data_IF_601849630505
#
_entry.id   IF_601849630505
#
_cell.length_a   1.000
_cell.length_b   1.000
_cell.length_c   1.000
_cell.angle_alpha   90.00
_cell.angle_beta   90.00
_cell.angle_gamma   90.00
#
_symmetry.space_group_name_H-M   'P 1'
#
loop_
_entity.id
_entity.type
_entity.pdbx_description
1 polymer ?
#
# COMPACT_ATOMS: atom_id res chain seq x y z
N UNK A 1 -4.74 19.82 4.86
CA UNK A 1 -4.20 21.14 4.32
C UNK A 1 -5.22 22.06 3.10
N UNK A 2 -6.04 20.96 2.36
CA UNK A 2 -7.05 21.38 1.47
C UNK A 2 -6.58 21.06 0.53
N UNK A 3 -5.11 20.33 -0.08
CA UNK A 3 -4.32 19.45 -0.96
C UNK A 3 -5.44 18.82 -1.64
N UNK A 4 -5.96 18.71 -3.43
CA UNK A 4 -6.38 17.41 -4.17
C UNK A 4 -6.03 16.80 -5.02
N UNK A 5 -6.29 15.31 -5.56
CA UNK A 5 -5.53 14.51 -5.92
C UNK A 5 -5.66 15.49 -7.76
N UNK A 6 -4.09 16.18 -8.43
CA UNK A 6 -4.56 16.77 -9.52
C UNK A 6 -3.95 18.08 -9.45
N UNK A 7 -3.73 18.50 -8.24
CA UNK A 7 -3.18 20.05 -7.71
C UNK A 7 -1.66 20.18 -8.52
N UNK A 8 -1.25 20.63 -9.11
CA UNK A 8 -0.33 21.06 -9.86
C UNK A 8 0.52 22.04 -9.02
N UNK A 9 1.67 21.76 -8.02
CA UNK A 9 2.25 22.40 -7.43
C UNK A 9 3.44 23.85 -8.49
N UNK A 10 2.98 25.15 -7.91
CA UNK A 10 4.13 25.27 -8.84
C UNK A 10 5.24 26.42 -8.08
N UNK A 11 5.29 26.57 -6.75
CA UNK A 11 6.33 27.07 -5.86
C UNK A 11 6.31 26.09 -4.55
N UNK A 12 7.94 25.72 -3.83
CA UNK A 12 7.50 25.24 -2.61
C UNK A 12 8.48 26.58 -2.12
N UNK A 13 8.05 27.02 -0.70
CA UNK A 13 8.85 27.96 0.11
C UNK A 13 9.45 29.30 -0.98
N UNK A 14 8.61 29.72 -1.96
CA UNK A 14 8.59 30.43 -3.00
C UNK A 14 10.01 30.18 -4.13
N UNK A 15 10.32 29.23 -4.07
CA UNK A 15 10.87 28.37 -5.12
C UNK A 15 10.00 27.89 -6.14
N UNK A 16 10.29 28.19 -7.06
CA UNK A 16 9.75 27.69 -8.41
C UNK A 16 10.01 26.09 -8.65
N UNK A 17 9.11 25.07 -9.60
CA UNK A 17 9.13 23.84 -9.57
C UNK A 17 9.69 23.30 -10.84
N UNK A 18 9.17 24.14 -11.48
CA UNK A 18 9.22 24.32 -13.26
C UNK A 18 10.41 23.15 -13.67
N UNK A 19 11.85 23.65 -12.46
CA UNK A 19 12.80 22.96 -13.22
C UNK A 19 13.50 22.13 -12.67
N UNK A 20 12.47 21.79 -11.02
CA UNK A 20 12.91 20.67 -10.33
C UNK A 20 12.62 19.19 -10.71
N UNK A 21 13.50 18.37 -10.41
CA UNK A 21 13.09 16.51 -10.41
C UNK A 21 12.17 16.40 -9.20
N UNK A 22 11.49 15.56 -9.48
CA UNK A 22 10.61 15.12 -8.42
C UNK A 22 11.55 14.72 -6.72
N UNK A 23 12.44 14.01 -6.99
CA UNK A 23 13.54 14.13 -5.84
C UNK A 23 13.91 15.38 -4.87
N UNK A 24 14.24 16.58 -5.51
CA UNK A 24 14.44 17.38 -5.40
C UNK A 24 12.94 18.27 -4.70
N UNK A 25 11.94 18.86 -5.53
CA UNK A 25 10.71 18.32 -5.09
C UNK A 25 10.56 18.16 -3.41
N UNK A 26 10.73 17.01 -3.71
CA UNK A 26 10.30 15.89 -2.19
C UNK A 26 11.01 16.34 -1.42
N UNK A 27 12.62 16.79 -1.52
CA UNK A 27 13.37 17.15 -0.33
C UNK A 27 13.02 18.18 0.72
N UNK A 28 12.17 19.14 -0.99
CA UNK A 28 11.60 20.88 -0.11
C UNK A 28 10.76 20.74 -0.02
N UNK A 29 9.86 19.86 0.04
CA UNK A 29 8.72 19.35 0.86
C UNK A 29 8.69 18.85 2.04
N UNK A 30 9.68 17.66 2.43
CA UNK A 30 10.21 17.14 3.78
C UNK A 30 10.84 18.37 4.50
N UNK A 31 10.74 17.73 6.01
CA UNK A 31 11.78 18.62 7.11
C UNK A 31 11.25 18.24 8.28
N UNK A 32 11.95 18.99 9.66
CA UNK A 32 11.41 18.79 10.67
C UNK A 32 10.05 18.13 11.12
N UNK A 33 9.97 17.87 11.78
CA UNK A 33 8.53 17.99 12.43
C UNK A 33 8.29 19.32 13.11
N UNK A 34 7.10 19.99 12.70
CA UNK A 34 6.57 20.73 13.28
C UNK A 34 6.95 22.03 12.51
N UNK A 35 7.82 22.31 11.52
CA UNK A 35 7.91 23.15 10.68
C UNK A 35 6.71 23.37 9.49
N UNK A 36 6.96 24.46 9.19
CA UNK A 36 5.62 24.06 7.92
C UNK A 36 6.20 24.25 6.79
N UNK A 37 5.44 24.43 5.65
CA UNK A 37 6.12 24.42 3.86
C UNK A 37 4.98 25.09 3.38
N UNK A 38 5.03 26.57 2.56
CA UNK A 38 4.20 26.92 1.70
C UNK A 38 4.16 26.50 0.38
N UNK A 39 3.55 26.29 0.25
CA UNK A 39 2.98 25.13 -1.30
C UNK A 39 2.08 26.48 -2.25
N UNK A 40 2.33 27.06 -2.90
CA UNK A 40 1.60 27.51 -4.20
C UNK A 40 1.40 26.55 -5.37
N UNK A 41 -0.08 26.35 -5.20
CA UNK A 41 -0.98 25.21 -5.97
C UNK A 41 -1.80 25.64 -6.98
N UNK A 42 -1.97 25.22 -7.93
CA UNK A 42 -3.14 25.50 -8.86
C UNK A 42 -4.04 24.24 -9.25
N UNK A 43 -5.04 24.49 -8.66
CA UNK A 43 -6.06 23.53 -9.21
C UNK A 43 -6.83 23.36 -10.64
N UNK A 44 -7.21 22.45 -10.98
CA UNK A 44 -8.20 22.54 -12.13
C UNK A 44 -9.38 23.16 -11.55
N UNK A 45 -9.85 23.88 -12.26
CA UNK A 45 -11.38 24.80 -11.94
C UNK A 45 -10.95 25.97 -11.18
N UNK A 46 -9.65 25.90 -10.65
CA UNK A 46 -9.47 27.60 -9.88
C UNK A 46 -8.91 28.39 -10.88
N UNK A 47 -9.56 30.11 -10.73
CA UNK A 47 -8.91 30.89 -11.97
C UNK A 47 -7.73 31.15 -11.37
N UNK A 48 -7.24 31.06 -10.15
CA UNK A 48 -5.44 31.81 -9.80
C UNK A 48 -5.19 30.55 -8.83
N UNK A 49 -3.57 30.50 -8.88
CA UNK A 49 -3.09 29.81 -8.06
C UNK A 49 -2.91 30.20 -6.50
N UNK A 50 -3.19 29.23 -5.86
CA UNK A 50 -3.55 30.20 -4.04
C UNK A 50 -2.24 29.26 -3.26
N UNK A 51 -1.59 29.87 -2.19
CA UNK A 51 -0.81 29.84 -1.27
C UNK A 51 -1.54 28.11 -0.03
N UNK A 52 -0.99 27.17 0.35
CA UNK A 52 -1.36 26.02 1.01
C UNK A 52 -0.19 25.92 1.78
N UNK A 53 -0.38 26.41 3.29
CA UNK A 53 0.63 26.05 4.27
C UNK A 53 0.69 24.64 5.15
N UNK A 54 1.18 24.14 5.09
CA UNK A 54 1.11 22.77 5.07
C UNK A 54 2.33 22.73 6.81
N UNK A 55 2.04 22.30 7.26
CA UNK A 55 2.47 21.93 8.71
C UNK A 55 3.11 20.34 8.86
N UNK A 56 4.45 20.22 8.85
CA UNK A 56 5.25 19.22 8.66
C UNK A 56 5.28 18.14 10.10
N UNK A 57 4.05 17.15 9.98
CA UNK A 57 3.83 15.79 11.22
C UNK A 57 4.68 14.84 10.94
N UNK A 58 4.67 13.96 12.10
CA UNK A 58 4.62 12.51 11.41
C UNK A 58 3.52 12.05 11.36
N UNK A 59 3.13 11.45 9.97
CA UNK A 59 2.74 10.62 9.02
C UNK A 59 2.43 9.04 9.84
N UNK A 60 1.84 8.56 10.60
CA UNK A 60 2.03 6.72 10.78
C UNK A 60 0.84 6.50 9.79
N UNK A 61 1.04 6.24 9.02
CA UNK A 61 0.30 5.08 7.75
C UNK A 61 0.35 4.08 8.15
N UNK A 62 -0.82 3.31 8.16
CA UNK A 62 -1.41 2.10 8.92
C UNK A 62 -0.66 1.60 7.66
N UNK A 63 -0.22 -0.01 7.95
CA UNK A 63 0.55 -0.79 6.46
C UNK A 63 -0.86 -1.48 5.92
N UNK A 64 -1.91 -1.84 6.90
CA UNK A 64 -3.10 -2.31 6.56
C UNK A 64 -4.23 -1.40 7.27
N UNK A 65 -5.81 -1.45 6.53
CA UNK A 65 -6.63 -0.89 6.98
C UNK A 65 -7.66 -1.85 6.42
N UNK A 66 -8.64 -2.25 7.83
CA UNK A 66 -9.89 -3.58 7.28
C UNK A 66 -10.99 -3.11 7.94
N UNK A 67 -11.79 -3.41 7.62
CA UNK A 67 -13.69 -3.61 7.96
C UNK A 67 -14.27 -4.48 7.39
N UNK A 68 -15.53 -4.66 7.69
CA UNK A 68 -16.42 -5.21 7.25
C UNK A 68 -17.63 -4.31 7.25
N UNK A 69 -18.48 -4.18 5.74
CA UNK A 69 -19.52 -3.86 5.28
C UNK A 69 -20.84 -4.28 6.11
N UNK A 70 -21.67 -3.52 6.79
CA UNK A 70 -22.31 -3.36 7.52
C UNK A 70 -23.63 -4.03 6.45
N UNK A 71 -24.02 -4.37 5.60
CA UNK A 71 -24.62 -5.28 4.37
C UNK A 71 -24.32 -6.71 4.15
N UNK A 72 -23.22 -6.83 4.36
CA UNK A 72 -22.26 -8.27 4.28
C UNK A 72 -21.67 -8.63 5.87
N UNK A 73 -22.47 -8.91 6.86
CA UNK A 73 -21.36 -9.46 8.15
C UNK A 73 -20.62 -11.03 7.67
N UNK A 74 -19.45 -10.77 7.49
CA UNK A 74 -18.90 -11.91 7.37
C UNK A 74 -17.63 -11.63 6.46
N UNK A 75 -17.97 -10.56 5.49
CA UNK A 75 -16.94 -10.36 4.47
C UNK A 75 -15.98 -9.39 5.04
N UNK A 76 -14.77 -9.52 4.87
CA UNK A 76 -14.15 -8.61 5.08
C UNK A 76 -12.94 -7.77 3.96
N UNK A 77 -13.07 -6.71 3.95
CA UNK A 77 -12.37 -6.16 3.15
C UNK A 77 -11.28 -5.43 4.28
N UNK A 78 -9.99 -5.72 3.28
CA UNK A 78 -8.72 -5.49 3.97
C UNK A 78 -7.83 -5.50 2.52
N UNK A 79 -7.61 -3.87 2.65
CA UNK A 79 -6.55 -3.14 2.12
C UNK A 79 -4.92 -2.85 2.94
N UNK A 80 -3.92 -3.47 2.10
CA UNK A 80 -2.96 -3.02 2.28
C UNK A 80 -2.08 -2.03 1.59
N UNK A 81 -1.44 -1.05 2.38
CA UNK A 81 -1.28 0.07 1.62
C UNK A 81 0.37 -0.25 1.46
N UNK A 82 1.15 -0.77 1.76
CA UNK A 82 2.14 -1.31 1.85
C UNK A 82 3.20 -2.20 1.82
N UNK A 83 3.71 -2.81 1.74
CA UNK A 83 4.69 -4.32 2.01
C UNK A 83 5.49 -4.16 2.64
N UNK A 84 5.32 -3.90 4.33
CA UNK A 84 6.53 -3.96 5.05
C UNK A 84 6.33 -4.81 6.04
N UNK A 85 7.62 -4.81 6.85
CA UNK A 85 7.61 -5.74 8.15
C UNK A 85 6.83 -5.75 9.08
N UNK A 86 5.32 -4.77 9.43
CA UNK A 86 4.29 -4.80 9.79
C UNK A 86 2.91 -5.52 9.40
N UNK A 87 2.81 -5.53 8.37
CA UNK A 87 1.77 -6.26 7.55
C UNK A 87 1.09 -7.75 7.87
N UNK A 88 1.88 -8.49 8.11
CA UNK A 88 1.47 -9.66 8.31
C UNK A 88 1.46 -9.58 10.18
N UNK A 89 2.06 -9.29 11.01
CA UNK A 89 1.44 -8.75 12.24
C UNK A 89 0.16 -8.13 12.25
N UNK A 90 0.46 -6.82 11.88
CA UNK A 90 -1.41 -6.20 12.01
C UNK A 90 -1.94 -7.30 11.26
N UNK A 91 -2.36 -7.96 10.17
CA UNK A 91 -3.26 -8.56 9.97
C UNK A 91 -3.56 -9.67 10.72
N UNK A 92 -2.72 -10.74 11.43
CA UNK A 92 -2.81 -11.47 12.74
C UNK A 92 -3.49 -10.85 13.98
N UNK A 93 -3.25 -9.77 14.00
CA UNK A 93 -3.47 -9.17 15.51
C UNK A 93 -4.95 -8.53 15.05
N UNK A 94 -5.29 -8.03 13.59
CA UNK A 94 -6.47 -7.57 13.58
C UNK A 94 -7.45 -8.61 13.56
N UNK A 95 -7.24 -9.82 12.97
CA UNK A 95 -8.40 -10.77 12.85
C UNK A 95 -8.25 -12.11 13.60
N UNK A 96 -7.50 -11.31 14.93
CA UNK A 96 -7.29 -12.47 15.96
C UNK A 96 -8.63 -12.33 16.67
N UNK A 97 -9.26 -11.18 17.13
CA UNK A 97 -10.53 -10.81 17.23
C UNK A 97 -11.74 -11.28 16.90
N UNK A 98 -11.45 -11.58 15.28
CA UNK A 98 -12.75 -12.07 14.49
C UNK A 98 -12.44 -13.65 14.82
N UNK A 99 -13.89 -14.57 14.79
CA UNK A 99 -14.09 -15.92 14.99
C UNK A 99 -13.68 -16.59 13.56
N UNK A 100 -12.72 -17.15 12.77
CA UNK A 100 -12.73 -17.60 11.85
C UNK A 100 -13.65 -18.24 11.24
N UNK A 101 -14.22 -19.17 11.90
CA UNK A 101 -15.74 -19.26 11.13
C UNK A 101 -17.16 -18.02 10.62
N UNK A 102 -16.78 -17.28 11.63
CA UNK A 102 -17.56 -16.17 11.38
C UNK A 102 -17.26 -15.09 10.14
N UNK A 103 -15.83 -15.68 9.48
CA UNK A 103 -15.39 -14.62 8.16
C UNK A 103 -15.96 -15.74 6.44
N UNK A 104 -16.61 -15.41 6.13
CA UNK A 104 -17.19 -16.06 4.71
C UNK A 104 -16.37 -15.23 3.31
N UNK A 105 -15.47 -14.42 3.29
CA UNK A 105 -14.69 -13.95 2.28
C UNK A 105 -14.07 -13.06 2.97
N UNK A 106 -12.80 -12.59 1.63
CA UNK A 106 -12.29 -11.87 2.14
C UNK A 106 -11.86 -10.94 0.64
N UNK A 107 -12.38 -9.38 1.02
CA UNK A 107 -11.80 -8.64 -0.21
C UNK A 107 -10.51 -8.52 0.17
N UNK A 108 -9.10 -8.83 -0.36
CA UNK A 108 -7.88 -8.29 -0.36
C UNK A 108 -7.82 -6.71 -1.62
N UNK A 109 -7.79 -6.00 -1.07
CA UNK A 109 -7.69 -4.56 -1.70
C UNK A 109 -5.87 -3.95 -1.71
N UNK A 110 -5.57 -3.97 -2.65
CA UNK A 110 -4.05 -3.88 -3.08
C UNK A 110 -4.16 -2.67 -4.69
N UNK A 111 -5.38 -2.38 -4.79
CA UNK A 111 -5.01 -1.05 -5.36
C UNK A 111 -4.56 0.44 -4.87
N UNK A 112 -3.51 0.69 -5.92
CA UNK A 112 -2.81 2.01 -5.81
C UNK A 112 -1.70 1.64 -4.61
N UNK A 113 -1.31 0.75 -4.43
CA UNK A 113 -0.45 -0.17 -3.62
C UNK A 113 0.88 -0.39 -4.56
N UNK A 114 2.09 0.49 -4.03
CA UNK A 114 3.16 -0.10 -5.21
C UNK A 114 3.91 -0.97 -4.85
N UNK A 115 3.88 -1.83 -4.01
CA UNK A 115 4.23 -3.37 -3.64
C UNK A 115 5.43 -3.10 -2.00
N UNK A 116 6.22 -2.95 -2.02
CA UNK A 116 7.50 -3.10 -0.67
C UNK A 116 7.89 -4.35 -0.68
N UNK A 117 8.46 -5.13 0.02
CA UNK A 117 9.40 -6.04 0.18
C UNK A 117 8.70 -7.41 -0.04
N UNK A 118 10.49 -8.17 -0.70
CA UNK A 118 9.76 -9.27 -1.45
C UNK A 118 9.29 -10.74 -0.33
N UNK A 119 10.10 -10.41 0.94
CA UNK A 119 9.97 -11.41 1.97
C UNK A 119 8.43 -11.49 2.72
N UNK A 120 7.98 -9.93 2.58
CA UNK A 120 6.47 -9.71 2.97
C UNK A 120 5.33 -10.50 1.62
N UNK A 121 5.84 -10.02 0.88
CA UNK A 121 4.56 -10.31 -0.19
C UNK A 121 4.57 -11.90 -0.13
N UNK A 122 5.45 -13.16 0.19
CA UNK A 122 5.85 -14.28 0.14
C UNK A 122 4.99 -15.01 1.64
N UNK A 123 5.41 -13.82 2.50
CA UNK A 123 4.61 -13.90 4.08
C UNK A 123 3.01 -14.09 4.05
N UNK A 124 2.40 -12.58 3.09
CA UNK A 124 1.23 -12.57 2.87
C UNK A 124 0.54 -13.39 2.27
N UNK A 125 0.97 -13.96 1.39
CA UNK A 125 0.91 -14.82 0.46
C UNK A 125 0.98 -16.41 0.93
N UNK A 126 1.47 -16.84 2.10
CA UNK A 126 1.46 -17.62 2.74
C UNK A 126 0.80 -17.91 4.00
N UNK A 127 -0.15 -16.85 4.14
CA UNK A 127 -1.67 -16.53 4.88
C UNK A 127 -2.64 -17.51 3.83
N UNK A 128 -2.11 -17.38 2.88
CA UNK A 128 -3.66 -18.33 1.90
C UNK A 128 -3.01 -19.50 1.57
N UNK A 129 -1.98 -20.13 0.83
CA UNK A 129 -1.40 -20.94 0.06
C UNK A 129 -0.32 -21.92 1.02
N UNK A 130 -0.32 -22.68 1.00
CA UNK A 130 1.23 -23.92 1.50
C UNK A 130 1.72 -24.59 0.61
N UNK A 131 3.04 -24.79 0.59
CA UNK A 131 4.20 -25.72 0.34
C UNK A 131 3.61 -25.41 -1.07
N UNK A 132 3.99 -24.59 -1.46
CA UNK A 132 3.79 -23.90 -2.69
C UNK A 132 5.04 -22.99 -3.56
N UNK A 133 5.23 -22.36 -4.32
CA UNK A 133 6.20 -21.54 -5.05
C UNK A 133 5.46 -20.29 -5.26
N UNK A 134 5.54 -19.30 -4.60
CA UNK A 134 4.93 -18.19 -4.68
C UNK A 134 5.81 -17.39 -5.60
N UNK A 135 6.92 -17.07 -5.38
CA UNK A 135 8.00 -16.53 -6.84
C UNK A 135 9.26 -17.07 -6.75
N UNK A 136 9.84 -16.92 -8.10
CA UNK A 136 11.49 -17.48 -8.79
C UNK A 136 12.25 -15.87 -8.65
N UNK A 137 13.17 -15.76 -8.34
CA UNK A 137 14.06 -14.68 -8.72
C UNK A 137 14.74 -15.09 -9.74
N UNK A 138 15.22 -14.63 -11.36
CA UNK A 138 16.38 -15.44 -11.89
C UNK A 138 16.89 -14.00 -12.36
N UNK A 139 18.17 -13.94 -12.19
CA UNK A 139 19.49 -13.42 -12.30
C UNK A 139 19.39 -13.75 -13.81
N UNK A 140 20.24 -12.52 -14.42
CA UNK A 140 21.03 -12.41 -15.84
C UNK A 140 22.25 -13.54 -15.67
N UNK A 141 22.84 -13.86 -15.19
CA UNK A 141 23.85 -14.60 -14.42
C UNK A 141 24.05 -16.25 -14.32
N UNK A 142 22.24 -16.42 -14.26
CA UNK A 142 21.76 -18.07 -14.37
C UNK A 142 21.46 -18.02 -12.55
N UNK A 143 21.58 -17.39 -12.05
CA UNK A 143 21.58 -17.91 -10.19
C UNK A 143 19.81 -17.41 -10.56
N UNK A 144 19.49 -18.40 -9.61
CA UNK A 144 18.15 -18.81 -9.67
C UNK A 144 18.02 -18.79 -7.71
N UNK A 145 16.82 -17.98 -7.23
CA UNK A 145 16.21 -17.97 -5.40
C UNK A 145 14.91 -18.11 -6.03
N UNK A 146 14.05 -19.47 -5.23
CA UNK A 146 12.92 -19.43 -5.28
C UNK A 146 12.32 -19.40 -3.54
N UNK A 147 11.49 -18.57 -3.50
CA UNK A 147 10.81 -18.46 -2.67
C UNK A 147 8.92 -19.16 -2.35
N UNK A 148 9.23 -20.24 -1.22
CA UNK A 148 8.01 -20.66 -1.31
C UNK A 148 7.05 -20.22 0.03
N UNK A 149 6.08 -20.61 0.06
CA UNK A 149 5.26 -20.56 0.66
C UNK A 149 5.59 -21.23 2.21
N UNK A 150 5.32 -20.35 3.33
CA UNK A 150 5.55 -21.17 4.77
C UNK A 150 4.53 -20.36 5.90
N UNK A 151 4.80 -21.51 7.01
CA UNK A 151 4.16 -20.88 8.12
C UNK A 151 2.99 -21.91 7.75
N UNK A 152 1.77 -21.28 8.38
CA UNK A 152 -0.18 -22.12 8.88
C UNK A 152 -0.73 -21.18 7.38
N UNK A 153 -1.10 -21.36 6.53
CA UNK A 153 -2.09 -21.04 5.50
C UNK A 153 -3.54 -20.86 6.19
N UNK A 154 -3.55 -19.39 7.11
CA UNK A 154 -4.81 -18.94 7.87
C UNK A 154 -6.45 -18.88 6.80
N UNK A 155 -5.75 -18.15 5.89
CA UNK A 155 -7.26 -18.20 5.07
C UNK A 155 -7.05 -19.48 4.01
N UNK A 156 -6.90 -20.33 3.99
CA UNK A 156 -6.87 -21.24 2.86
C UNK A 156 -8.03 -21.62 2.11
N UNK A 157 -8.95 -22.08 3.28
CA UNK A 157 -10.19 -22.40 2.61
C UNK A 157 -11.32 -21.29 2.58
N UNK A 158 -11.21 -19.88 2.51
CA UNK A 158 -11.86 -18.85 2.35
C UNK A 158 -11.87 -18.03 1.00
N UNK A 159 -12.65 -18.17 0.49
CA UNK A 159 -13.30 -17.28 -0.78
C UNK A 159 -12.77 -15.81 -0.71
N UNK A 160 -11.84 -15.98 -1.50
CA UNK A 160 -10.83 -14.27 -1.44
C UNK A 160 -11.17 -13.86 -3.30
N UNK A 161 -11.30 -12.22 -3.19
CA UNK A 161 -11.32 -11.40 -4.47
C UNK A 161 -10.14 -10.59 -4.42
N UNK A 162 -9.35 -10.41 -5.41
CA UNK A 162 -8.01 -9.62 -5.06
C UNK A 162 -8.66 -8.26 -5.94
N UNK A 163 -8.54 -7.15 -5.34
CA UNK A 163 -8.42 -5.93 -6.23
C UNK A 163 -7.28 -5.68 -6.35
N UNK A 164 -6.74 -5.31 -7.63
CA UNK A 164 -5.52 -4.65 -8.41
C UNK A 164 -5.93 -3.52 -9.46
N UNK A 165 -5.37 -2.45 -9.48
CA UNK A 165 -5.37 -1.48 -10.51
C UNK A 165 -4.16 -1.10 -11.41
N UNK A 166 -3.56 0.10 -11.84
CA UNK A 166 -2.82 0.32 -12.22
C UNK A 166 -1.89 0.94 -11.40
N UNK A 167 -1.64 1.50 -10.32
CA UNK A 167 -1.05 1.72 -9.09
C UNK A 167 -0.21 0.70 -8.65
N UNK A 168 -1.13 -0.68 -9.08
CA UNK A 168 -0.93 -1.76 -8.18
C UNK A 168 0.72 -2.31 -8.83
N UNK A 169 1.77 -2.73 -8.03
CA UNK A 169 3.15 -3.19 -8.40
C UNK A 169 4.20 -4.11 -7.41
N UNK A 170 4.64 -4.76 -8.56
CA UNK A 170 6.13 -5.26 -7.65
C UNK A 170 5.32 -6.29 -6.31
N UNK A 171 5.37 -6.30 -5.31
CA UNK A 171 5.04 -6.98 -4.21
C UNK A 171 3.23 -7.55 -4.45
N UNK A 172 3.03 -6.34 -5.00
CA UNK A 172 0.72 -6.67 -5.05
C UNK A 172 0.89 -7.58 -6.14
N UNK A 173 1.90 -7.39 -7.21
CA UNK A 173 1.83 -8.18 -8.50
C UNK A 173 1.99 -9.81 -7.68
N UNK A 174 3.33 -10.23 -7.11
CA UNK A 174 3.08 -10.79 -6.68
C UNK A 174 1.84 -11.76 -6.01
N UNK A 175 1.51 -11.23 -4.93
CA UNK A 175 0.47 -11.96 -4.07
C UNK A 175 -0.60 -12.26 -5.52
N UNK A 176 -1.24 -11.26 -5.86
CA UNK A 176 -2.56 -11.04 -6.70
C UNK A 176 -2.38 -12.24 -7.70
N UNK A 177 -0.50 -12.70 -8.41
CA UNK A 177 -0.49 -13.87 -9.06
C UNK A 177 -0.68 -15.16 -8.35
N UNK A 178 0.35 -14.97 -6.95
CA UNK A 178 0.35 -16.11 -6.44
C UNK A 178 -1.29 -16.48 -5.48
N UNK A 179 -2.31 -16.18 -5.84
CA UNK A 179 -3.63 -16.42 -5.36
C UNK A 179 -4.29 -16.39 -6.30
N UNK A 180 -3.91 -16.43 -7.66
CA UNK A 180 -4.87 -16.73 -8.83
C UNK A 180 -4.44 -17.94 -9.62
N UNK A 181 -3.28 -18.60 -9.67
CA UNK A 181 -2.80 -19.53 -9.68
C UNK A 181 -3.03 -20.92 -8.65
#
# INVERSE_FOLDING_TARGET
AGLRPGDIVLQIDGQDTFDLRLDEAVRLIRGPKGSTVVLNVFSVGDEEARDVSVNRATIQVPSITWNTPEEEPGIIHLEIHQFNEKVVPEIRKSLSEIPKESIKGIVLDLRNNPGGFLETAVEVSSLWVEDVLIVEQKARNGFSQKHNAHGTAYFKDIPTVVLINQGSASASEIVAGALQD
#
